data_IF_137711145538
#
_entry.id   IF_137711145538
#
_cell.length_a   1.000
_cell.length_b   1.000
_cell.length_c   1.000
_cell.angle_alpha   90.00
_cell.angle_beta   90.00
_cell.angle_gamma   90.00
#
_symmetry.space_group_name_H-M   'P 1'
#
loop_
_entity.id
_entity.type
_entity.pdbx_description
1 polymer ?
#
# COMPACT_ATOMS: atom_id res chain seq x y z
N UNK A 1 -13.07 -13.44 9.85
CA UNK A 1 -12.20 -12.02 10.30
C UNK A 1 -11.31 -11.56 9.18
N UNK A 2 -10.90 -10.51 9.31
CA UNK A 2 -9.75 -9.61 8.20
C UNK A 2 -8.94 -9.49 9.58
N UNK A 3 -7.55 -9.65 9.10
CA UNK A 3 -6.42 -9.16 9.40
C UNK A 3 -6.01 -7.99 8.93
N UNK A 4 -5.83 -6.65 9.56
CA UNK A 4 -5.07 -5.57 9.02
C UNK A 4 -3.72 -5.35 9.24
N UNK A 5 -2.53 -5.64 8.83
CA UNK A 5 -1.09 -5.47 8.98
C UNK A 5 -0.77 -3.74 8.86
N UNK A 6 -0.02 -3.74 9.23
CA UNK A 6 0.47 -1.94 9.33
C UNK A 6 1.96 -2.20 9.76
N UNK A 7 2.38 -2.34 8.36
CA UNK A 7 3.87 -2.13 9.06
C UNK A 7 4.98 -1.08 8.77
N UNK A 8 5.72 -0.71 9.86
CA UNK A 8 6.15 0.12 10.39
C UNK A 8 7.97 0.16 11.27
N UNK A 9 8.89 0.58 9.78
CA UNK A 9 9.75 0.44 9.86
C UNK A 9 10.73 1.45 10.42
N UNK A 10 11.84 1.46 11.35
CA UNK A 10 12.24 3.20 11.60
C UNK A 10 13.21 3.51 10.47
N UNK A 11 13.89 2.71 9.89
CA UNK A 11 14.27 2.80 8.74
C UNK A 11 14.28 3.40 7.10
N UNK A 12 14.11 4.53 6.91
CA UNK A 12 13.65 4.86 5.67
C UNK A 12 14.58 5.37 5.02
N UNK A 13 14.63 5.21 3.82
CA UNK A 13 16.17 5.70 2.66
C UNK A 13 15.53 7.39 2.52
N UNK A 14 14.58 7.62 2.18
CA UNK A 14 14.12 9.04 1.73
C UNK A 14 13.94 9.76 3.11
N UNK A 15 12.88 9.34 4.01
CA UNK A 15 12.65 10.01 5.07
C UNK A 15 13.29 9.03 6.33
N UNK A 16 14.36 9.48 6.83
CA UNK A 16 14.72 8.78 8.08
C UNK A 16 13.35 9.08 9.29
N UNK A 17 12.90 7.98 9.92
CA UNK A 17 11.98 8.23 11.42
C UNK A 17 10.64 8.34 11.14
N UNK A 18 10.30 8.60 9.55
CA UNK A 18 8.91 8.98 9.83
C UNK A 18 7.95 8.47 9.89
N UNK A 19 8.03 7.12 10.59
CA UNK A 19 6.73 7.01 11.31
C UNK A 19 6.73 7.56 12.56
N UNK A 20 8.02 7.64 13.51
CA UNK A 20 7.93 9.08 14.22
C UNK A 20 7.55 10.71 14.36
N UNK A 21 7.53 10.49 12.79
CA UNK A 21 7.47 11.85 13.00
C UNK A 21 6.14 13.02 13.09
N UNK A 22 6.32 14.46 13.60
CA UNK A 22 4.90 15.23 14.11
C UNK A 22 4.15 14.97 12.57
N UNK A 23 3.31 14.92 12.62
CA UNK A 23 2.02 15.72 11.72
C UNK A 23 0.92 16.04 12.78
N UNK A 24 0.91 17.15 12.50
CA UNK A 24 -0.55 18.48 13.16
C UNK A 24 -0.51 17.50 13.94
N UNK A 25 0.50 17.94 15.34
CA UNK A 25 0.52 17.35 16.37
C UNK A 25 0.27 15.86 17.13
N UNK A 26 0.38 14.41 16.14
CA UNK A 26 0.82 13.45 16.50
C UNK A 26 1.90 12.44 15.54
N UNK A 27 2.25 11.47 15.92
CA UNK A 27 2.85 10.89 14.63
C UNK A 27 2.66 10.38 13.92
N UNK A 28 3.20 10.22 13.04
CA UNK A 28 2.65 10.01 11.22
C UNK A 28 1.89 8.61 11.55
N UNK A 29 2.41 7.31 12.15
CA UNK A 29 1.77 6.29 12.61
C UNK A 29 0.68 6.31 13.22
N UNK A 30 0.46 7.05 14.26
CA UNK A 30 -1.00 6.88 14.47
C UNK A 30 -1.88 7.99 13.92
N UNK A 31 -1.86 8.83 13.23
CA UNK A 31 -2.74 9.07 11.73
C UNK A 31 -3.13 7.73 11.29
N UNK A 32 -2.01 7.00 10.38
CA UNK A 32 -2.57 5.42 9.55
C UNK A 32 -3.25 4.52 10.37
N UNK A 33 -2.71 4.35 12.04
CA UNK A 33 -3.76 3.75 13.01
C UNK A 33 -5.43 4.34 13.28
N UNK A 34 -5.48 5.25 13.05
CA UNK A 34 -6.63 6.18 13.78
C UNK A 34 -7.51 6.26 12.73
N UNK A 35 -6.71 6.02 11.07
CA UNK A 35 -7.63 5.92 9.78
C UNK A 35 -8.17 4.63 9.76
N UNK A 36 -7.09 3.35 9.65
CA UNK A 36 -7.71 1.97 9.93
C UNK A 36 -8.76 1.57 10.73
N UNK A 37 -8.50 2.27 11.75
CA UNK A 37 -9.93 2.20 13.20
C UNK A 37 -10.82 2.67 13.02
N UNK A 38 -10.88 3.89 12.28
CA UNK A 38 -11.98 4.79 11.98
C UNK A 38 -13.22 3.84 10.88
N UNK A 39 -12.38 2.96 10.01
CA UNK A 39 -13.01 2.20 9.13
C UNK A 39 -13.07 0.73 10.17
N UNK A 40 -14.78 0.86 10.37
CA UNK A 40 -14.75 -0.27 11.80
C UNK A 40 -15.37 -1.59 10.90
N UNK A 41 -14.84 -2.13 10.19
CA UNK A 41 -15.26 -3.64 10.01
C UNK A 41 -15.19 -4.26 11.25
N UNK A 42 -16.56 -4.58 11.49
CA UNK A 42 -16.81 -5.03 13.07
C UNK A 42 -16.27 -6.30 13.02
N UNK A 43 -15.16 -7.23 12.38
CA UNK A 43 -14.57 -8.23 12.56
C UNK A 43 -12.63 -8.19 12.07
N UNK A 44 -12.49 -6.71 11.98
CA UNK A 44 -10.83 -7.25 11.78
C UNK A 44 -10.10 -7.00 13.15
N UNK A 45 -8.47 -7.99 12.70
CA UNK A 45 -7.69 -7.45 13.42
C UNK A 45 -6.93 -6.88 13.18
N UNK A 46 -6.46 -5.43 13.79
CA UNK A 46 -5.23 -4.61 13.08
C UNK A 46 -4.36 -4.62 13.98
N UNK A 47 -2.90 -4.73 13.48
CA UNK A 47 -1.28 -4.88 14.10
C UNK A 47 -0.25 -4.21 13.49
N UNK A 48 0.01 -3.33 14.28
CA UNK A 48 1.28 -2.46 13.70
C UNK A 48 2.45 -3.68 13.81
N UNK A 49 3.59 -3.54 12.79
CA UNK A 49 4.73 -4.48 12.68
C UNK A 49 5.74 -3.77 12.74
N UNK A 50 6.32 -3.51 13.78
CA UNK A 50 7.83 -2.75 13.75
C UNK A 50 9.00 -3.42 13.87
N UNK A 51 10.10 -3.05 13.62
CA UNK A 51 11.78 -3.61 13.83
C UNK A 51 12.24 -2.41 14.94
N UNK A 52 11.69 -1.40 15.56
CA UNK A 52 12.11 -0.52 16.25
C UNK A 52 11.30 -0.64 18.03
N UNK A 53 12.19 -0.07 18.80
CA UNK A 53 11.32 -0.31 20.19
C UNK A 53 10.91 1.32 20.24
N UNK A 54 11.02 1.86 19.65
CA UNK A 54 10.84 3.66 19.73
C UNK A 54 9.13 3.47 19.25
N UNK A 55 9.11 3.08 17.72
CA UNK A 55 7.72 2.98 17.58
C UNK A 55 6.87 2.29 18.45
N UNK A 56 7.59 0.80 18.87
CA UNK A 56 6.74 -0.04 19.51
C UNK A 56 6.10 0.94 21.19
N UNK A 57 6.67 1.91 21.66
CA UNK A 57 6.72 2.25 22.87
C UNK A 57 5.27 3.47 22.56
N UNK A 58 5.45 4.08 21.32
CA UNK A 58 4.71 5.53 20.84
C UNK A 58 3.05 4.25 20.69
N UNK A 59 3.71 2.90 19.91
CA UNK A 59 2.42 2.41 19.67
C UNK A 59 1.56 1.81 20.85
N UNK A 60 2.04 1.50 22.02
CA UNK A 60 1.74 1.27 23.11
C UNK A 60 0.97 2.55 23.47
N UNK A 61 1.38 3.70 23.66
CA UNK A 61 1.02 4.84 24.21
C UNK A 61 -0.60 5.23 24.08
N UNK A 62 -1.06 4.93 22.67
CA UNK A 62 -2.10 5.51 22.31
C UNK A 62 -3.13 4.08 22.01
N UNK A 63 -2.88 2.88 22.31
CA UNK A 63 -3.53 1.74 22.66
C UNK A 63 -3.37 0.74 21.71
N UNK A 64 -2.51 0.77 20.40
CA UNK A 64 -2.60 0.19 19.29
C UNK A 64 -1.78 -1.20 19.73
N UNK A 65 -2.51 -2.62 18.92
CA UNK A 65 -1.82 -3.65 18.83
C UNK A 65 -0.46 -3.92 17.77
N UNK A 66 0.69 -3.85 18.53
CA UNK A 66 1.33 -3.29 18.05
C UNK A 66 2.91 -5.13 18.37
N UNK A 67 3.29 -5.48 17.36
CA UNK A 67 4.32 -6.30 17.46
C UNK A 67 6.07 -6.40 16.71
N UNK A 68 6.93 -7.03 17.98
CA UNK A 68 8.23 -6.36 17.14
C UNK A 68 8.81 -7.64 15.97
N UNK A 69 9.34 -7.19 15.25
CA UNK A 69 9.88 -7.80 13.98
C UNK A 69 11.03 -7.93 13.73
N UNK A 70 11.98 -8.95 13.36
CA UNK A 70 13.00 -8.39 12.80
C UNK A 70 13.39 -7.45 12.03
N UNK A 71 14.96 -6.92 12.13
CA UNK A 71 15.46 -6.02 11.63
C UNK A 71 15.21 -5.64 9.88
N UNK A 72 15.91 -7.25 9.51
CA UNK A 72 17.10 -7.45 8.35
C UNK A 72 15.50 -7.85 7.32
N UNK A 73 14.03 -8.02 7.75
CA UNK A 73 13.04 -7.93 6.59
C UNK A 73 12.97 -7.18 5.94
N UNK A 74 13.10 -7.23 4.25
CA UNK A 74 13.57 -6.66 3.43
C UNK A 74 12.35 -5.49 3.27
N UNK A 75 10.73 -5.67 3.89
CA UNK A 75 9.80 -5.01 2.98
C UNK A 75 8.89 -5.15 4.11
N UNK A 76 7.51 -4.61 3.59
CA UNK A 76 6.15 -4.78 4.26
C UNK A 76 5.11 -6.34 3.98
N UNK A 77 5.48 -6.82 2.90
CA UNK A 77 5.15 -8.05 2.56
C UNK A 77 5.92 -8.87 3.40
N UNK A 78 7.01 -8.94 3.27
CA UNK A 78 7.96 -10.25 3.81
C UNK A 78 7.61 -9.61 5.39
N UNK A 79 7.26 -8.70 6.38
CA UNK A 79 7.18 -8.53 7.20
C UNK A 79 5.39 -8.70 7.95
N UNK A 80 4.44 -9.31 6.79
CA UNK A 80 2.76 -9.49 6.72
C UNK A 80 3.30 -10.99 7.29
N UNK A 81 4.58 -11.82 6.24
CA UNK A 81 4.77 -13.31 5.70
C UNK A 81 5.06 -13.71 7.67
N UNK A 82 6.47 -12.85 7.73
CA UNK A 82 6.84 -13.10 9.33
C UNK A 82 5.95 -13.26 10.39
N UNK A 83 4.90 -12.47 10.15
CA UNK A 83 4.12 -12.27 11.03
C UNK A 83 2.74 -13.22 11.01
N UNK A 84 2.25 -14.11 9.68
CA UNK A 84 1.54 -15.26 9.63
C UNK A 84 2.11 -16.32 10.37
N UNK A 85 3.35 -16.51 10.04
CA UNK A 85 4.06 -17.69 10.75
C UNK A 85 4.65 -17.79 12.23
N UNK A 86 4.29 -16.35 12.79
CA UNK A 86 4.29 -16.47 14.03
C UNK A 86 3.03 -16.57 14.91
N UNK A 87 2.25 -16.92 14.08
CA UNK A 87 0.55 -16.06 14.66
C UNK A 87 -0.07 -15.09 14.71
N UNK A 88 0.63 -13.96 13.96
CA UNK A 88 0.48 -12.73 14.89
C UNK A 88 -1.43 -12.29 14.47
N UNK A 89 -1.60 -12.92 13.04
CA UNK A 89 -2.87 -12.69 12.65
C UNK A 89 -3.94 -14.02 12.92
N UNK A 90 -5.27 -13.58 13.08
CA UNK A 90 -6.42 -14.54 13.00
C UNK A 90 -6.60 -15.34 11.97
N UNK A 91 -6.91 -16.56 11.60
CA UNK A 91 -8.41 -16.91 10.44
C UNK A 91 -8.82 -16.03 9.57
N UNK A 92 -8.24 -15.71 8.24
CA UNK A 92 -8.86 -15.29 7.09
C UNK A 92 -7.19 -14.59 6.76
N UNK A 93 -8.23 -13.63 5.21
CA UNK A 93 -7.38 -12.69 4.95
C UNK A 93 -6.52 -11.32 5.27
N UNK A 94 -5.34 -11.05 4.60
CA UNK A 94 -4.60 -10.41 5.30
C UNK A 94 -4.25 -9.28 4.57
N UNK A 95 -4.36 -7.76 4.84
CA UNK A 95 -4.74 -6.58 4.27
C UNK A 95 -3.22 -5.70 4.73
N UNK A 96 -2.50 -5.83 4.02
CA UNK A 96 -1.17 -4.47 4.28
C UNK A 96 -1.74 -2.84 3.71
N UNK A 97 -1.26 -2.25 5.11
CA UNK A 97 -1.68 -0.66 4.77
C UNK A 97 -0.39 -0.40 5.32
N UNK A 98 0.48 0.39 4.29
CA UNK A 98 1.51 1.31 4.68
C UNK A 98 1.26 1.99 5.56
N UNK A 99 2.74 2.11 6.83
CA UNK A 99 2.60 3.29 8.00
C UNK A 99 2.69 3.82 7.70
N UNK A 100 2.89 4.83 6.51
CA UNK A 100 3.32 5.79 5.55
C UNK A 100 2.03 6.77 4.96
N UNK A 101 1.28 5.97 4.98
CA UNK A 101 -0.59 6.12 4.32
C UNK A 101 -1.67 6.76 5.58
N UNK A 102 -0.73 8.16 5.76
CA UNK A 102 -1.30 9.54 6.94
C UNK A 102 -2.53 9.94 6.73
N UNK A 103 -3.00 9.58 5.17
CA UNK A 103 -4.29 10.35 4.82
C UNK A 103 -4.81 8.88 3.93
N UNK A 104 -4.82 8.00 4.76
CA UNK A 104 -5.23 6.70 4.26
C UNK A 104 -7.34 7.33 3.88
N UNK A 105 -7.22 6.69 2.96
CA UNK A 105 -9.25 6.77 2.51
C UNK A 105 -9.44 5.85 3.31
N UNK A 106 -10.67 5.48 4.26
CA UNK A 106 -11.56 4.44 4.61
C UNK A 106 -12.05 3.60 3.40
N UNK A 107 -12.35 4.28 2.21
CA UNK A 107 -13.18 3.59 1.32
C UNK A 107 -11.94 2.20 0.70
N UNK A 108 -11.13 2.77 0.56
CA UNK A 108 -9.87 1.75 0.04
C UNK A 108 -10.05 0.89 0.57
N UNK A 109 -10.18 0.56 1.87
CA UNK A 109 -10.16 -0.34 2.62
C UNK A 109 -11.49 -1.21 2.73
N UNK A 110 -12.39 -0.92 2.58
CA UNK A 110 -14.18 -1.00 2.46
C UNK A 110 -13.78 -2.08 0.99
N UNK A 111 -13.48 -1.46 0.12
CA UNK A 111 -13.20 -1.92 -1.06
C UNK A 111 -12.10 -3.11 -1.06
N UNK A 112 -11.32 -2.97 -0.25
CA UNK A 112 -10.55 -4.36 -0.45
C UNK A 112 -11.09 -5.88 0.70
N UNK A 113 -11.41 -4.94 1.61
CA UNK A 113 -12.40 -6.35 2.41
C UNK A 113 -13.33 -6.72 2.11
N UNK A 114 -14.33 -6.18 0.75
CA UNK A 114 -15.47 -6.42 0.46
C UNK A 114 -14.55 -7.65 -1.07
N UNK A 115 -13.61 -7.60 -1.86
CA UNK A 115 -12.85 -8.23 -2.43
C UNK A 115 -12.58 -9.17 -1.84
N UNK A 116 -11.85 -9.54 -1.08
CA UNK A 116 -11.37 -10.24 0.06
C UNK A 116 -12.36 -11.37 0.88
N UNK A 117 -13.35 -11.11 0.77
CA UNK A 117 -15.01 -11.84 1.65
C UNK A 117 -15.74 -12.31 0.55
N UNK A 118 -15.46 -11.80 -1.35
CA UNK A 118 -16.47 -12.46 -2.03
C UNK A 118 -16.07 -13.84 -1.99
N UNK A 119 -17.42 -14.80 -2.14
CA UNK A 119 -16.44 -15.81 -2.08
C UNK A 119 -16.15 -16.70 -3.92
N UNK A 120 -16.23 -15.43 -4.78
CA UNK A 120 -15.38 -15.59 -5.88
C UNK A 120 -13.97 -15.07 -5.92
N UNK A 121 -13.62 -14.82 -4.68
CA UNK A 121 -12.35 -14.54 -4.51
C UNK A 121 -11.22 -15.33 -5.45
N UNK A 122 -9.89 -15.31 -6.17
CA UNK A 122 -9.35 -15.75 -6.79
C UNK A 122 -7.85 -15.73 -5.15
N UNK A 123 -7.93 -16.64 -3.90
CA UNK A 123 -7.24 -16.79 -2.86
C UNK A 123 -5.84 -16.97 -3.11
N UNK A 124 -5.89 -17.56 -4.47
CA UNK A 124 -4.38 -17.34 -5.01
C UNK A 124 -3.43 -16.46 -5.60
N UNK A 125 -4.05 -15.66 -5.81
CA UNK A 125 -3.67 -14.33 -6.05
C UNK A 125 -3.36 -13.43 -4.69
N UNK A 126 -2.31 -12.11 -5.69
CA UNK A 126 -1.98 -11.16 -4.50
C UNK A 126 -2.66 -10.15 -5.53
N UNK A 127 -4.00 -9.22 -4.31
CA UNK A 127 -4.59 -8.34 -4.18
C UNK A 127 -4.32 -6.59 -4.23
N UNK A 128 -4.16 -5.89 -5.36
CA UNK A 128 -3.66 -5.23 -4.71
C UNK A 128 -5.01 -3.79 -5.37
N UNK A 129 -5.00 -2.55 -5.57
CA UNK A 129 -5.67 -1.57 -6.23
C UNK A 129 -5.05 -0.73 -7.05
N UNK A 130 -5.48 -0.13 -8.29
CA UNK A 130 -5.53 0.68 -9.03
C UNK A 130 -6.22 1.74 -9.43
N UNK A 131 -5.44 2.96 -9.55
CA UNK A 131 -6.09 4.32 -10.12
C UNK A 131 -6.40 4.09 -11.59
N UNK A 132 -7.07 4.86 -12.20
CA UNK A 132 -6.87 5.74 -13.49
C UNK A 132 -5.83 6.92 -13.55
N UNK A 133 -5.33 7.18 -14.68
CA UNK A 133 -3.92 8.27 -14.83
C UNK A 133 -4.80 9.35 -15.39
N UNK A 134 -5.44 10.26 -14.97
CA UNK A 134 -6.29 11.46 -15.76
C UNK A 134 -5.25 12.54 -16.55
N UNK A 135 -4.00 12.47 -15.97
CA UNK A 135 -3.15 13.94 -16.29
C UNK A 135 -1.31 12.93 -16.49
N UNK A 136 -0.81 14.14 -16.79
CA UNK A 136 0.31 13.89 -17.61
C UNK A 136 1.51 13.60 -16.72
N UNK A 137 1.50 14.57 -15.67
CA UNK A 137 2.42 14.64 -14.78
C UNK A 137 2.53 13.22 -13.46
N UNK A 138 1.16 12.60 -13.44
CA UNK A 138 1.14 11.34 -12.93
C UNK A 138 1.79 10.32 -13.55
N UNK A 139 1.61 10.46 -15.28
CA UNK A 139 1.99 9.49 -16.11
C UNK A 139 3.82 9.37 -15.87
N UNK A 140 4.25 11.13 -16.03
CA UNK A 140 5.56 11.13 -16.10
C UNK A 140 6.35 10.60 -14.24
N UNK A 141 5.74 10.85 -13.19
CA UNK A 141 6.08 11.11 -11.81
C UNK A 141 6.41 9.56 -11.91
N UNK A 142 8.01 9.66 -11.33
CA UNK A 142 8.92 8.39 -10.68
C UNK A 142 8.23 8.06 -9.31
N UNK A 143 7.55 8.69 -9.08
CA UNK A 143 7.31 8.06 -7.22
C UNK A 143 5.53 7.41 -7.48
N UNK A 144 4.94 7.48 -9.00
CA UNK A 144 4.00 6.80 -9.00
C UNK A 144 4.18 5.74 -10.10
N UNK A 145 3.85 4.52 -9.23
CA UNK A 145 4.25 3.00 -10.32
C UNK A 145 2.83 3.23 -11.29
N UNK A 146 3.00 2.69 -12.37
CA UNK A 146 2.24 2.60 -13.72
C UNK A 146 2.22 1.09 -13.36
N UNK A 147 0.74 0.55 -14.18
CA UNK A 147 0.71 -0.92 -14.40
C UNK A 147 -0.13 -1.36 -15.29
N UNK A 148 0.75 -2.27 -16.19
CA UNK A 148 0.11 -2.48 -17.34
C UNK A 148 -0.96 -4.09 -17.33
N UNK A 149 -2.04 -3.93 -17.52
CA UNK A 149 -3.20 -5.03 -17.55
C UNK A 149 -3.19 -5.66 -18.58
N UNK A 150 -3.95 -6.96 -18.04
CA UNK A 150 -4.21 -8.39 -18.89
C UNK A 150 -5.11 -7.43 -19.69
N UNK A 151 -5.97 -8.09 -20.88
CA UNK A 151 -6.91 -8.05 -21.67
C UNK A 151 -7.93 -7.60 -21.20
N UNK A 152 -8.72 -8.41 -19.94
CA UNK A 152 -9.64 -8.46 -18.93
C UNK A 152 -9.20 -7.47 -18.02
N UNK A 153 -8.48 -6.80 -18.04
CA UNK A 153 -8.10 -5.71 -17.14
C UNK A 153 -8.20 -6.23 -15.44
N UNK A 154 -7.59 -7.48 -15.36
CA UNK A 154 -7.88 -8.19 -14.28
C UNK A 154 -6.28 -8.31 -13.41
N UNK A 155 -5.26 -8.75 -14.16
CA UNK A 155 -4.47 -8.94 -13.75
C UNK A 155 -3.69 -8.42 -14.47
N UNK A 156 -2.46 -7.70 -13.29
CA UNK A 156 -0.77 -7.13 -13.66
C UNK A 156 -0.27 -8.24 -15.07
N UNK A 157 0.18 -7.18 -15.94
CA UNK A 157 1.55 -7.96 -16.59
C UNK A 157 2.66 -7.55 -16.27
N UNK A 158 2.55 -5.99 -15.82
CA UNK A 158 3.77 -5.64 -15.10
C UNK A 158 3.39 -4.78 -14.80
N UNK A 159 4.79 -3.77 -13.73
CA UNK A 159 4.48 -2.31 -12.83
C UNK A 159 5.92 -1.88 -13.00
N UNK A 160 5.89 -0.74 -13.43
CA UNK A 160 6.96 0.78 -14.14
C UNK A 160 7.42 1.77 -13.06
N UNK A 161 8.07 2.22 -12.72
CA UNK A 161 8.41 3.93 -12.34
C UNK A 161 8.09 4.44 -13.73
N UNK A 162 8.66 4.17 -14.67
CA UNK A 162 8.81 4.58 -16.20
C UNK A 162 6.97 4.67 -16.42
N UNK A 163 6.83 5.32 -17.90
CA UNK A 163 5.22 5.29 -18.31
C UNK A 163 5.48 4.24 -19.03
N UNK A 164 4.68 3.39 -18.96
CA UNK A 164 3.93 1.74 -19.54
C UNK A 164 2.36 1.63 -19.85
N UNK A 165 1.86 1.55 -20.51
CA UNK A 165 2.73 0.88 -21.81
C UNK A 165 3.38 2.47 -22.57
N UNK A 166 4.44 2.03 -23.50
CA UNK A 166 4.86 3.08 -23.95
C UNK A 166 3.93 3.85 -25.32
N UNK A 167 3.52 5.15 -25.08
CA UNK A 167 2.99 6.14 -25.99
C UNK A 167 3.79 6.36 -27.22
N UNK A 168 3.38 5.95 -28.39
CA UNK A 168 4.18 6.40 -29.79
C UNK A 168 4.14 7.28 -30.15
N UNK A 169 2.80 7.89 -29.96
CA UNK A 169 2.22 9.34 -30.52
C UNK A 169 3.25 11.19 -29.15
N UNK A 170 3.07 11.65 -29.80
CA UNK A 170 3.81 13.16 -29.00
C UNK A 170 2.86 13.38 -27.77
N UNK A 171 3.73 13.34 -26.80
CA UNK A 171 3.39 13.73 -25.70
C UNK A 171 3.09 15.12 -25.34
N UNK A 172 1.67 15.49 -24.90
CA UNK A 172 1.23 17.20 -24.92
C UNK A 172 -0.16 17.16 -26.14
N UNK A 173 -0.27 16.26 -26.76
CA UNK A 173 -1.47 16.03 -27.71
C UNK A 173 -2.43 15.64 -26.54
N UNK A 174 -3.89 15.95 -26.76
CA UNK A 174 -4.93 16.42 -25.56
C UNK A 174 -5.45 15.08 -25.93
N UNK A 175 -4.72 13.99 -25.79
CA UNK A 175 -5.56 12.67 -25.92
C UNK A 175 -5.40 11.81 -24.78
N UNK A 176 -4.56 12.05 -23.78
CA UNK A 176 -4.60 11.15 -22.41
C UNK A 176 -5.38 10.73 -21.84
N UNK A 177 -6.72 11.64 -22.17
CA UNK A 177 -8.27 11.39 -21.44
C UNK A 177 -8.79 10.65 -22.28
N UNK A 178 -8.99 10.01 -22.95
CA UNK A 178 -9.91 9.82 -24.18
C UNK A 178 -9.44 8.46 -24.31
N UNK A 179 -8.44 7.66 -24.96
CA UNK A 179 -8.37 6.56 -25.29
C UNK A 179 -7.09 6.15 -24.76
N UNK A 180 -6.42 6.71 -23.93
CA UNK A 180 -4.71 5.65 -23.01
C UNK A 180 -5.40 5.58 -21.82
N UNK A 181 -5.33 4.04 -21.34
CA UNK A 181 -5.28 3.42 -20.07
C UNK A 181 -4.67 3.12 -19.23
N UNK A 182 -3.81 4.07 -18.75
CA UNK A 182 -2.79 4.48 -18.17
C UNK A 182 -3.24 4.28 -16.49
N UNK A 183 -2.91 3.30 -15.50
CA UNK A 183 -3.35 2.72 -14.81
C UNK A 183 -2.09 3.26 -13.64
N UNK A 184 -2.64 3.75 -12.08
CA UNK A 184 -1.54 4.03 -11.79
C UNK A 184 -1.77 3.32 -10.03
N UNK A 185 -0.46 2.47 -9.12
CA UNK A 185 -0.74 1.52 -8.36
C UNK A 185 -1.09 2.43 -6.92
N UNK A 186 -1.39 1.69 -6.40
CA UNK A 186 -1.80 2.18 -5.02
C UNK A 186 -1.77 1.43 -3.85
N UNK A 187 -0.38 1.73 -3.12
CA UNK A 187 -0.07 0.72 -1.80
C UNK A 187 -0.51 -0.21 -0.89
N UNK A 188 -1.63 -0.60 -1.22
CA UNK A 188 -2.62 -1.58 -0.66
C UNK A 188 -2.43 -2.69 -1.25
N UNK A 189 -1.80 -3.81 -0.24
CA UNK A 189 -2.00 -5.51 -0.54
C UNK A 189 -2.99 -6.41 0.15
N UNK A 190 -3.60 -6.84 -0.22
CA UNK A 190 -4.02 -8.46 0.24
C UNK A 190 -3.97 -9.37 -0.20
N UNK A 191 -3.89 -10.81 1.12
CA UNK A 191 -3.22 -12.08 0.25
C UNK A 191 -4.70 -12.98 1.30
N UNK A 192 -4.36 -14.38 0.86
CA UNK A 192 -5.05 -15.31 1.53
C UNK A 192 -3.87 -15.59 2.19
N UNK A 193 -3.96 -16.69 3.67
CA UNK A 193 -2.78 -16.87 4.03
C UNK A 193 -2.16 -17.90 3.18
N UNK A 194 -2.28 -18.79 2.59
CA UNK A 194 -1.61 -19.43 1.25
C UNK A 194 -1.06 -18.90 -0.01
N UNK A 195 -1.50 -17.83 -0.16
CA UNK A 195 -1.03 -16.89 -1.05
C UNK A 195 0.14 -16.10 -0.87
N UNK A 196 0.19 -15.46 0.22
CA UNK A 196 1.23 -14.52 0.87
C UNK A 196 2.30 -15.76 1.69
N UNK A 197 1.94 -17.01 1.74
CA UNK A 197 3.19 -18.13 2.23
C UNK A 197 4.18 -18.57 0.67
N UNK A 198 3.24 -18.24 -0.12
CA UNK A 198 3.71 -18.63 -1.87
C UNK A 198 5.06 -17.42 -1.88
N UNK A 199 5.31 -16.31 -1.78
CA UNK A 199 5.98 -15.09 -1.95
C UNK A 199 7.57 -15.76 -1.44
N UNK A 200 8.27 -15.89 -2.22
CA UNK A 200 10.04 -16.04 -1.55
C UNK A 200 10.57 -15.11 -1.90
N UNK A 201 11.21 -14.59 -0.66
CA UNK A 201 12.02 -13.25 -0.19
C UNK A 201 13.63 -13.35 -0.71
N UNK A 202 14.07 -13.31 -1.90
CA UNK A 202 15.06 -13.37 -2.06
C UNK A 202 16.06 -12.17 -2.26
N UNK A 203 17.10 -11.85 -0.70
CA UNK A 203 17.79 -10.65 -1.15
C UNK A 203 19.06 -11.39 -1.90
N UNK A 204 19.48 -11.75 -2.54
CA UNK A 204 20.64 -12.37 -3.06
C UNK A 204 20.23 -12.81 -4.72
N UNK A 205 18.60 -12.94 -4.92
CA UNK A 205 18.62 -13.25 -6.52
C UNK A 205 19.13 -12.02 -7.76
N UNK A 206 20.08 -12.91 -8.79
CA UNK A 206 21.16 -12.44 -9.62
C UNK A 206 20.13 -11.18 -10.57
N UNK A 207 19.12 -11.37 -10.42
CA UNK A 207 17.92 -10.84 -11.71
C UNK A 207 16.59 -9.99 -10.93
N UNK A 208 16.93 -9.20 -9.45
CA UNK A 208 15.56 -8.62 -9.13
C UNK A 208 15.51 -7.46 -9.01
N UNK A 209 14.31 -7.70 -9.88
CA UNK A 209 14.11 -5.95 -10.30
C UNK A 209 13.35 -5.21 -9.18
N UNK A 210 13.12 -5.58 -7.45
CA UNK A 210 12.71 -5.24 -6.67
C UNK A 210 13.73 -4.15 -6.05
N UNK A 211 14.95 -4.37 -6.53
CA UNK A 211 16.25 -3.33 -5.48
C UNK A 211 16.03 -2.16 -6.29
N UNK A 212 16.54 -1.37 -5.53
CA UNK A 212 16.68 0.51 -5.49
C UNK A 212 17.71 0.72 -6.93
N UNK A 213 18.04 -0.28 -6.83
CA UNK A 213 18.81 0.42 -8.82
C UNK A 213 17.83 0.04 -9.59
N UNK A 214 16.50 -0.19 -9.40
CA UNK A 214 16.25 -0.96 -10.59
C UNK A 214 14.38 0.17 -10.24
N UNK A 215 13.63 -0.77 -10.35
CA UNK A 215 12.16 -0.38 -10.28
C UNK A 215 12.11 -0.19 -9.05
N UNK A 216 12.33 -0.86 -7.73
CA UNK A 216 12.14 -0.88 -6.69
C UNK A 216 10.83 -1.04 -5.97
N UNK A 217 10.22 -2.27 -6.37
CA UNK A 217 8.79 -1.94 -6.17
C UNK A 217 8.58 -3.55 -6.15
N UNK A 218 7.89 -4.09 -5.25
CA UNK A 218 7.78 -5.39 -4.40
C UNK A 218 6.63 -6.35 -5.73
N UNK A 219 6.02 -5.79 -6.11
CA UNK A 219 5.07 -6.03 -7.43
C UNK A 219 6.08 -7.18 -8.60
N UNK A 220 7.25 -6.48 -8.71
CA UNK A 220 7.99 -6.60 -10.31
C UNK A 220 8.22 -8.10 -9.24
N UNK A 221 8.98 -8.34 -7.93
CA UNK A 221 9.24 -9.55 -7.94
C UNK A 221 8.38 -10.75 -7.37
N UNK A 222 7.00 -10.42 -6.82
CA UNK A 222 5.66 -11.55 -7.45
C UNK A 222 5.68 -12.12 -8.67
N UNK A 223 5.49 -10.58 -9.81
CA UNK A 223 5.38 -11.51 -11.17
C UNK A 223 6.85 -11.93 -11.95
N UNK A 224 8.16 -11.93 -11.18
CA UNK A 224 8.81 -13.03 -11.90
C UNK A 224 8.99 -14.22 -11.17
N UNK A 225 8.07 -14.53 -9.70
CA UNK A 225 7.91 -15.70 -9.48
C UNK A 225 7.15 -16.07 -9.90
N UNK A 226 6.35 -16.07 -10.90
CA UNK A 226 5.18 -16.14 -11.81
C UNK A 226 3.62 -16.12 -10.93
N UNK A 227 3.66 -15.40 -9.69
CA UNK A 227 2.32 -15.02 -8.80
C UNK A 227 1.65 -14.30 -9.91
N UNK A 228 0.19 -14.63 -9.71
CA UNK A 228 -0.67 -13.51 -9.75
C UNK A 228 -1.14 -12.04 -9.05
N UNK A 229 -1.13 -11.38 -9.89
CA UNK A 229 -1.31 -9.54 -9.18
C UNK A 229 -2.57 -10.06 -9.69
N UNK A 230 -3.52 -9.57 -8.77
CA UNK A 230 -5.03 -8.70 -9.34
C UNK A 230 -5.12 -8.05 -9.06
N UNK A 231 -5.63 -7.19 -9.79
CA UNK A 231 -5.65 -5.58 -9.31
C UNK A 231 -7.10 -5.38 -9.45
N UNK A 232 -7.85 -4.42 -8.71
CA UNK A 232 -8.88 -3.99 -8.50
C UNK A 232 -9.00 -2.28 -8.74
N UNK A 233 -9.39 -1.87 -9.74
CA UNK A 233 -9.68 -0.57 -10.23
C UNK A 233 -10.92 0.54 -9.13
N UNK A 234 -10.06 1.11 -8.88
CA UNK A 234 -10.90 2.19 -7.89
C UNK A 234 -11.60 3.37 -8.80
N UNK A 235 -12.80 3.63 -8.14
CA UNK A 235 -14.01 4.75 -8.76
C UNK A 235 -13.36 5.72 -8.66
N UNK A 236 -13.16 6.76 -10.04
CA UNK A 236 -12.84 7.99 -9.97
C UNK A 236 -13.28 9.21 -9.01
N UNK A 237 -14.14 8.63 -8.04
CA UNK A 237 -14.80 9.61 -7.08
C UNK A 237 -14.09 9.45 -5.69
N UNK A 238 -13.48 8.40 -5.64
CA UNK A 238 -12.77 8.01 -4.26
C UNK A 238 -10.92 8.56 -4.51
N UNK A 239 -11.10 9.54 -3.48
CA UNK A 239 -9.69 10.23 -3.47
C UNK A 239 -8.65 9.16 -2.93
N UNK A 240 -7.45 9.33 -3.65
CA UNK A 240 -6.56 9.00 -3.30
C UNK A 240 -5.48 9.97 -2.82
N UNK A 241 -4.77 9.59 -1.48
CA UNK A 241 -3.70 10.70 -0.93
C UNK A 241 -2.24 10.42 -1.16
N UNK A 242 -1.66 11.11 -1.09
CA UNK A 242 -0.01 11.19 -0.81
C UNK A 242 0.21 10.49 0.75
N UNK A 243 1.21 9.61 0.27
CA UNK A 243 1.97 9.18 1.37
C UNK A 243 3.12 9.42 2.21
N UNK A 244 3.56 9.60 3.37
CA UNK A 244 4.25 10.37 3.40
C UNK A 244 5.87 9.88 3.00
N UNK A 245 6.39 9.99 2.15
CA UNK A 245 7.98 9.43 1.56
C UNK A 245 8.82 10.59 1.59
N UNK A 246 8.55 11.91 1.89
CA UNK A 246 9.47 13.05 1.41
C UNK A 246 8.84 14.24 2.19
N UNK A 247 10.25 15.14 2.42
CA UNK A 247 9.19 16.35 3.31
C UNK A 247 8.38 17.30 2.57
N UNK A 248 8.56 16.86 1.28
CA UNK A 248 7.72 17.72 0.52
C UNK A 248 5.90 17.34 0.41
N UNK A 249 6.00 15.82 0.55
CA UNK A 249 4.63 15.23 1.00
C UNK A 249 4.57 15.55 2.12
N UNK A 250 5.54 15.78 3.32
CA UNK A 250 5.08 16.33 4.88
C UNK A 250 4.30 17.29 4.99
N UNK A 251 4.33 18.75 3.86
CA UNK A 251 3.83 19.91 3.89
C UNK A 251 2.56 19.59 2.89
N UNK A 252 2.58 18.49 2.29
CA UNK A 252 1.43 18.43 1.43
C UNK A 252 0.23 17.96 2.03
N UNK A 253 0.74 16.75 3.20
CA UNK A 253 -0.05 16.40 3.87
C UNK A 253 -1.13 16.99 5.01
N UNK A 254 0.16 17.79 5.71
CA UNK A 254 -0.46 19.20 6.76
C UNK A 254 -1.50 20.30 5.99
N UNK A 255 -1.36 20.64 4.69
CA UNK A 255 -1.90 21.71 4.35
C UNK A 255 -3.02 20.79 3.86
N UNK A 256 -3.64 19.62 3.56
CA UNK A 256 -4.41 18.51 3.23
C UNK A 256 -5.55 18.77 4.94
N UNK A 257 -4.66 18.66 5.81
CA UNK A 257 -5.85 18.54 7.17
C UNK A 257 -5.94 19.56 7.76
N UNK A 258 -5.53 20.55 7.23
CA UNK A 258 -6.00 22.28 7.84
C UNK A 258 -7.05 22.54 7.01
N UNK A 259 -6.62 22.12 5.76
CA UNK A 259 -7.86 22.51 4.60
C UNK A 259 -9.21 21.87 5.33
N UNK A 260 -9.41 20.58 5.67
CA UNK A 260 -10.46 19.63 6.29
C UNK A 260 -10.81 19.14 4.89
N UNK A 261 -10.37 18.99 3.53
CA UNK A 261 -10.48 18.54 2.61
C UNK A 261 -10.60 17.09 2.98
N UNK A 262 -10.46 16.37 3.69
CA UNK A 262 -9.90 15.17 4.08
C UNK A 262 -11.53 14.11 3.74
N UNK A 263 -11.83 13.25 3.86
CA UNK A 263 -12.78 12.64 4.22
C UNK A 263 -13.22 11.95 5.73
N UNK A 264 -14.83 12.07 5.91
CA UNK A 264 -14.88 11.88 7.09
C UNK A 264 -14.34 10.88 7.98
N UNK A 265 -13.45 11.00 8.76
CA UNK A 265 -13.31 10.08 9.61
C UNK A 265 -15.19 9.44 10.24
N UNK A 266 -15.27 8.58 9.99
CA UNK A 266 -16.70 7.83 10.77
C UNK A 266 -16.30 7.84 12.07
N UNK A 267 -17.34 8.40 12.74
CA UNK A 267 -17.69 9.04 14.44
C UNK A 267 -18.66 8.04 14.61
N UNK A 268 -18.06 6.51 15.22
CA UNK A 268 -19.13 5.93 15.90
C UNK A 268 -19.29 6.41 17.46
N UNK A 269 -20.28 6.81 17.43
CA UNK A 269 -20.95 7.37 18.52
C UNK A 269 -21.95 5.95 19.19
#
# INVERSE_FOLDING_TARGET
>A
MINIAIPARMNSSRLPGKMLMDVCGKPAIQHTWDRVMSFHPGDCRVVVLTDHQDIYDVCKEFGANVAMTPKDIPNGSARCQYALEKGYFGDGPIINVQGDSVLLNPDLLDMVCYRMTDPLCDKDAIHTLIRRITNEDDILSKDLAKVVMDRLQQYALWFSRSPIPYYRGLWGDSHIGENHHYYGHIGIYAWHPEALAKIEFWPGALYNLSKPQYEDLEMCEWLQQGLPVRCHTVHDTIKVYPELNTSDDHQEIEQLMESGDLPLMMTHD
#
